data_IF_819905004347
#
_entry.id   IF_819905004347
#
_cell.length_a   1.000
_cell.length_b   1.000
_cell.length_c   1.000
_cell.angle_alpha   90.00
_cell.angle_beta   90.00
_cell.angle_gamma   90.00
#
_symmetry.space_group_name_H-M   'P 1'
#
loop_
_entity.id
_entity.type
_entity.pdbx_description
1 polymer ?
#
# COMPACT_ATOMS: atom_id res chain seq x y z
N UNK A 1 15.37 8.19 4.25
CA UNK A 1 14.22 8.28 2.60
C UNK A 1 12.98 8.38 3.04
N UNK A 2 12.45 9.49 2.02
CA UNK A 2 11.04 9.74 2.39
C UNK A 2 10.30 8.48 1.90
N UNK A 3 8.85 7.62 1.97
CA UNK A 3 8.35 7.37 1.89
C UNK A 3 7.70 7.14 0.36
N UNK A 4 7.95 6.11 -0.54
CA UNK A 4 7.34 6.02 -1.50
C UNK A 4 5.62 6.33 -2.19
N UNK A 5 4.99 6.51 -0.84
CA UNK A 5 4.01 6.29 -0.45
C UNK A 5 2.71 8.01 -1.07
N UNK A 6 3.83 8.95 -1.56
CA UNK A 6 3.39 10.15 -1.31
C UNK A 6 3.40 11.12 -0.68
N UNK A 7 3.56 10.68 0.72
CA UNK A 7 3.07 11.62 1.43
C UNK A 7 4.23 12.30 2.19
N UNK A 8 5.74 11.75 1.77
CA UNK A 8 6.94 12.74 2.46
C UNK A 8 7.46 12.53 3.46
N UNK A 9 6.24 11.74 4.51
CA UNK A 9 7.35 11.28 5.55
C UNK A 9 8.36 10.28 5.56
N UNK A 10 9.09 10.39 6.52
CA UNK A 10 10.19 9.39 6.55
C UNK A 10 10.00 7.76 6.61
N UNK A 11 10.08 6.81 5.71
CA UNK A 11 9.62 5.67 5.68
C UNK A 11 9.44 4.66 6.83
N UNK A 12 10.39 4.62 7.71
CA UNK A 12 9.93 4.04 9.21
C UNK A 12 8.46 4.55 9.70
N UNK A 13 8.42 6.38 9.72
CA UNK A 13 7.27 6.91 10.50
C UNK A 13 5.53 6.70 9.34
N UNK A 14 6.19 6.01 8.47
CA UNK A 14 4.91 6.10 7.65
C UNK A 14 4.45 4.87 7.41
N UNK A 15 5.04 4.50 5.95
CA UNK A 15 4.52 2.95 5.32
C UNK A 15 5.34 1.93 6.20
N UNK A 16 6.26 1.73 6.79
CA UNK A 16 7.36 1.08 7.17
C UNK A 16 6.94 0.91 8.63
N UNK A 17 5.92 1.04 9.70
CA UNK A 17 5.33 0.62 10.66
C UNK A 17 4.32 -0.17 10.72
N UNK A 18 3.61 -0.31 9.37
CA UNK A 18 2.39 -1.04 8.59
C UNK A 18 2.95 -2.28 8.64
N UNK A 19 4.33 -2.25 7.61
CA UNK A 19 5.22 -3.02 7.01
C UNK A 19 6.05 -4.19 8.25
N UNK A 20 5.91 -3.47 9.36
CA UNK A 20 6.57 -4.53 10.23
C UNK A 20 5.65 -4.73 11.33
N UNK A 21 4.41 -4.66 11.12
CA UNK A 21 2.99 -5.32 11.51
C UNK A 21 1.80 -5.30 11.93
N UNK A 22 2.18 -3.38 12.23
CA UNK A 22 0.70 -2.68 12.55
C UNK A 22 -0.36 -2.89 11.72
N UNK A 23 -1.27 -2.65 12.01
CA UNK A 23 -2.75 -2.55 11.08
C UNK A 23 -2.65 -1.21 10.32
N UNK A 24 -2.90 -1.29 9.00
CA UNK A 24 -3.31 0.35 8.27
C UNK A 24 -4.87 0.91 8.88
N UNK A 25 -5.03 1.66 9.21
CA UNK A 25 -5.99 1.97 9.95
C UNK A 25 -7.40 2.26 9.29
N UNK A 26 -7.08 2.31 7.61
CA UNK A 26 -8.27 2.64 6.69
C UNK A 26 -7.74 2.33 5.15
N UNK A 27 -8.70 2.27 5.00
CA UNK A 27 -8.58 1.75 3.24
C UNK A 27 -7.76 2.77 2.55
N UNK A 28 -7.48 4.20 2.59
CA UNK A 28 -6.26 4.64 2.18
C UNK A 28 -5.11 4.38 2.75
N UNK A 29 -4.98 4.31 4.05
CA UNK A 29 -4.06 4.06 4.69
C UNK A 29 -2.83 2.76 4.01
N UNK A 30 -4.13 1.23 4.09
CA UNK A 30 -3.96 0.42 3.42
C UNK A 30 -2.97 0.68 1.62
N UNK A 31 -3.88 0.98 1.39
CA UNK A 31 -3.65 1.35 -0.27
C UNK A 31 -2.96 2.31 -0.61
N UNK A 32 -2.04 3.34 0.71
CA UNK A 32 -0.74 4.41 0.39
C UNK A 32 0.59 2.89 0.94
N UNK A 33 0.18 2.20 1.94
CA UNK A 33 1.70 0.91 2.39
C UNK A 33 1.52 -0.20 1.17
N UNK A 34 0.15 -0.43 0.38
CA UNK A 34 0.47 -1.54 -0.20
C UNK A 34 1.35 -0.89 -1.59
N UNK A 35 1.14 -0.09 -1.69
CA UNK A 35 2.13 1.22 -3.01
C UNK A 35 3.09 0.92 -2.77
N UNK A 36 3.75 1.57 -1.32
CA UNK A 36 4.87 1.47 -1.25
C UNK A 36 5.75 -0.34 -1.29
N UNK A 37 4.68 -0.78 -0.39
CA UNK A 37 5.53 -2.22 -0.67
C UNK A 37 5.66 -2.77 -1.94
N UNK A 38 4.49 -2.29 -3.06
CA UNK A 38 5.32 -2.44 -4.29
C UNK A 38 6.82 -1.73 -4.88
N UNK A 39 6.60 -0.61 -4.61
CA UNK A 39 8.09 0.12 -4.33
C UNK A 39 9.05 -0.38 -3.81
N UNK A 40 9.03 -1.36 -2.88
CA UNK A 40 10.32 -1.77 -2.26
C UNK A 40 10.72 -3.32 -2.03
N UNK A 41 9.55 -3.74 -3.16
CA UNK A 41 9.92 -5.11 -2.96
C UNK A 41 9.51 -6.16 -2.22
N UNK A 42 8.20 -5.59 -1.22
CA UNK A 42 7.89 -6.53 -0.37
C UNK A 42 6.81 -7.22 -0.48
N UNK A 43 6.88 -8.61 -0.93
CA UNK A 43 5.57 -9.70 -1.30
C UNK A 43 5.19 -10.03 0.20
N UNK A 44 6.00 -10.76 1.27
CA UNK A 44 5.27 -11.35 1.79
C UNK A 44 3.89 -10.03 2.62
N UNK A 45 4.18 -8.94 2.66
CA UNK A 45 3.56 -7.63 3.20
C UNK A 45 1.95 -7.67 2.08
N UNK A 46 2.30 -7.63 0.82
CA UNK A 46 1.11 -7.78 0.02
C UNK A 46 0.24 -8.76 0.05
N UNK A 47 0.93 -9.91 0.06
CA UNK A 47 0.09 -11.14 0.09
C UNK A 47 -1.02 -11.25 1.85
N UNK A 48 -0.27 -10.34 2.77
CA UNK A 48 -1.04 -10.88 4.50
C UNK A 48 -1.95 -9.68 3.97
N UNK A 49 -1.79 -8.44 3.07
CA UNK A 49 -3.27 -7.37 3.03
C UNK A 49 -3.77 -7.73 2.23
N UNK A 50 -3.50 -8.83 1.36
CA UNK A 50 -4.96 -9.42 0.47
C UNK A 50 -5.86 -9.92 1.15
N UNK A 51 -6.98 -9.86 0.43
CA UNK A 51 -8.58 -10.25 0.51
C UNK A 51 -8.07 -12.05 0.00
N UNK A 52 -8.65 -12.72 1.02
CA UNK A 52 -8.24 -14.30 1.15
C UNK A 52 -9.01 -15.16 0.28
N UNK A 53 -9.95 -14.42 -1.18
CA UNK A 53 -10.83 -15.04 -2.00
C UNK A 53 -10.21 -14.11 -2.78
N UNK A 54 -9.20 -13.58 -3.51
CA UNK A 54 -8.57 -13.02 -4.35
C UNK A 54 -6.79 -13.00 -4.53
N UNK A 55 -6.14 -13.27 -2.86
CA UNK A 55 -5.19 -13.46 -3.17
C UNK A 55 -4.45 -14.97 -3.84
N UNK A 56 -3.23 -14.51 -4.76
CA UNK A 56 -2.68 -15.53 -5.37
C UNK A 56 -1.57 -16.28 -4.40
N UNK A 57 -1.26 -17.83 -4.69
CA UNK A 57 -0.76 -18.37 -3.56
C UNK A 57 0.74 -17.54 -3.38
N UNK A 58 1.20 -16.98 -4.49
CA UNK A 58 2.43 -16.67 -4.83
C UNK A 58 2.86 -15.71 -5.09
N UNK A 59 3.48 -14.53 -5.05
CA UNK A 59 3.74 -13.26 -5.48
C UNK A 59 5.24 -12.91 -5.97
N UNK A 60 5.27 -13.21 -7.08
CA UNK A 60 7.03 -12.50 -7.10
C UNK A 60 6.96 -11.35 -7.91
N UNK A 61 7.98 -10.46 -7.92
CA UNK A 61 7.71 -9.24 -7.65
C UNK A 61 9.31 -8.91 -8.61
N UNK A 62 10.22 -9.53 -9.32
CA UNK A 62 11.49 -9.45 -9.91
C UNK A 62 11.22 -8.68 -10.88
N UNK A 63 10.31 -9.24 -11.89
CA UNK A 63 10.21 -8.84 -12.87
C UNK A 63 9.29 -7.55 -13.46
N UNK A 64 8.52 -6.91 -11.81
CA UNK A 64 7.43 -6.32 -12.02
C UNK A 64 8.00 -4.87 -12.44
N UNK A 65 6.94 -4.01 -12.92
CA UNK A 65 7.06 -2.42 -12.91
C UNK A 65 7.76 -2.11 -11.65
N UNK A 66 8.94 -1.11 -12.40
CA UNK A 66 9.04 0.67 -10.89
C UNK A 66 7.67 1.00 -10.55
N UNK A 67 7.50 1.27 -9.47
CA UNK A 67 6.43 2.23 -8.89
C UNK A 67 7.39 3.51 -8.89
N UNK A 68 7.19 4.71 -9.34
CA UNK A 68 7.56 5.49 -8.73
C UNK A 68 7.00 6.80 -7.89
N UNK A 69 5.42 6.93 -8.55
CA UNK A 69 5.22 7.50 -7.71
C UNK A 69 3.83 7.23 -7.63
N UNK A 70 2.92 8.24 -6.15
CA UNK A 70 1.22 7.76 -6.18
C UNK A 70 0.67 9.17 -5.66
N UNK A 71 -0.57 8.65 -6.43
CA UNK A 71 -1.85 10.27 -6.23
C UNK A 71 -2.87 9.36 -5.85
N UNK A 72 -3.53 9.63 -4.67
CA UNK A 72 -4.56 9.42 -4.39
C UNK A 72 -5.87 10.53 -4.61
N UNK A 73 -6.69 10.04 -5.18
CA UNK A 73 -7.57 11.10 -6.43
C UNK A 73 -8.67 11.15 -4.95
N UNK A 74 -9.60 10.07 -4.73
CA UNK A 74 -10.56 10.30 -3.80
C UNK A 74 -10.52 9.24 -2.88
N UNK A 75 -11.22 9.51 -1.70
CA UNK A 75 -11.41 7.92 -0.26
C UNK A 75 -12.94 7.85 -0.23
N UNK A 76 -13.51 7.36 -0.15
CA UNK A 76 -15.02 6.80 0.41
C UNK A 76 -14.97 5.99 1.14
N UNK A 77 -15.39 6.01 2.75
CA UNK A 77 -15.66 5.35 4.02
C UNK A 77 -13.96 5.18 4.00
N UNK A 78 -13.29 6.33 4.78
CA UNK A 78 -12.19 6.40 4.59
C UNK A 78 -11.71 6.21 6.28
N UNK A 79 -12.87 6.65 7.08
CA UNK A 79 -12.47 6.50 8.24
C UNK A 79 -12.23 4.72 9.32
N UNK A 80 -11.95 5.28 10.69
CA UNK A 80 -11.25 3.83 11.20
C UNK A 80 -12.40 2.95 12.01
N UNK A 81 -13.20 3.63 11.48
CA UNK A 81 -14.33 2.55 12.11
C UNK A 81 -15.18 2.19 10.74
N UNK A 82 -14.75 2.28 9.40
CA UNK A 82 -15.61 2.00 8.41
C UNK A 82 -14.74 0.28 8.17
N UNK A 83 -15.43 -0.62 7.54
CA UNK A 83 -15.06 -1.58 7.27
C UNK A 83 -15.12 -2.31 5.98
N UNK A 84 -15.02 -1.20 5.23
CA UNK A 84 -15.14 -1.10 4.01
C UNK A 84 -15.49 0.05 3.21
N UNK A 85 -13.99 0.56 2.31
CA UNK A 85 -13.54 1.54 1.93
C UNK A 85 -13.32 1.54 0.20
N UNK A 86 -13.53 2.33 -0.22
CA UNK A 86 -12.81 2.84 -1.50
C UNK A 86 -12.11 3.74 -2.16
N UNK A 87 -11.29 3.35 -2.80
CA UNK A 87 -9.73 5.10 -3.23
C UNK A 87 -9.75 4.45 -4.27
N UNK A 88 -9.77 5.78 -4.87
CA UNK A 88 -9.43 6.41 -6.43
C UNK A 88 -7.93 6.46 -6.33
N UNK A 89 -7.28 6.35 -7.13
CA UNK A 89 -6.07 6.73 -7.34
C UNK A 89 -5.19 6.64 -8.56
N UNK A 90 -4.00 7.02 -9.26
CA UNK A 90 -3.27 7.15 -9.88
C UNK A 90 -1.69 6.00 -9.54
N UNK A 91 -1.40 4.93 -9.83
CA UNK A 91 0.06 4.82 -9.82
C UNK A 91 0.69 4.73 -11.31
N UNK A 92 1.70 5.87 -11.27
CA UNK A 92 3.17 5.51 -11.96
C UNK A 92 3.81 4.81 -11.73
N UNK A 93 4.32 4.04 -13.07
CA UNK A 93 5.53 3.55 -12.96
C UNK A 93 5.84 3.18 -14.69
N UNK A 94 7.43 2.65 -14.32
CA UNK A 94 8.35 2.13 -15.91
C UNK A 94 9.13 1.42 -15.66
#
# INVERSE_FOLDING_TARGET
MPCPCGLGQPYPDCCGRWHAGADAPTAEALMRSRFAAFARGLPAYLLRTWHPSTRPADLDLTDGPRFTRLEVVSAERGTMFDTVGTVRFRAHYG
#
